data_IF_798689508373
#
_entry.id   IF_798689508373
#
_cell.length_a   1.000
_cell.length_b   1.000
_cell.length_c   1.000
_cell.angle_alpha   90.00
_cell.angle_beta   90.00
_cell.angle_gamma   90.00
#
_symmetry.space_group_name_H-M   'P 1'
#
loop_
_entity.id
_entity.type
_entity.pdbx_description
1 polymer ?
#
# COMPACT_ATOMS: atom_id res chain seq x y z
N UNK A 1 -2.02 -7.82 -7.97
CA UNK A 1 -3.16 -8.01 -7.57
C UNK A 1 -3.39 -7.99 -6.23
N UNK A 2 -3.04 -8.40 -5.30
CA UNK A 2 -3.77 -7.98 -3.06
C UNK A 2 -3.67 -6.44 -3.58
N UNK A 3 -2.65 -5.42 -3.63
CA UNK A 3 -2.90 -4.12 -3.25
C UNK A 3 -4.31 -3.71 -4.13
N UNK A 4 -4.26 -4.11 -4.98
CA UNK A 4 -5.88 -3.42 -5.74
C UNK A 4 -7.49 -3.97 -5.15
N UNK A 5 -7.66 -4.99 -4.33
CA UNK A 5 -8.60 -5.20 -3.58
C UNK A 5 -8.99 -4.21 -2.34
N UNK A 6 -7.58 -3.09 -1.74
CA UNK A 6 -7.52 -2.77 -1.10
C UNK A 6 -7.90 -1.11 -1.56
N UNK A 7 -6.85 -0.80 -3.03
CA UNK A 7 -7.29 0.51 -3.15
C UNK A 7 -8.68 0.66 -3.83
N UNK A 8 -9.61 -0.42 -4.89
CA UNK A 8 -10.96 -0.49 -4.62
C UNK A 8 -11.86 -0.27 -3.60
N UNK A 9 -11.40 -0.48 -2.61
CA UNK A 9 -12.39 0.29 -1.39
C UNK A 9 -12.19 1.69 -0.71
N UNK A 10 -10.90 1.77 -1.01
CA UNK A 10 -10.84 3.13 -0.63
C UNK A 10 -10.64 4.15 -1.29
N UNK A 11 -10.77 4.12 -2.62
CA UNK A 11 -10.97 4.85 -4.11
C UNK A 11 -12.26 4.95 -4.65
N UNK A 12 -12.96 3.94 -4.01
CA UNK A 12 -14.26 3.59 -4.88
C UNK A 12 -14.13 3.67 -5.97
N UNK A 13 -13.46 2.46 -6.36
CA UNK A 13 -13.25 2.28 -8.05
C UNK A 13 -14.34 1.10 -7.93
N UNK A 14 -15.16 1.68 -9.35
CA UNK A 14 -16.32 1.39 -10.27
C UNK A 14 -16.32 0.27 -11.11
N UNK A 15 -14.59 -0.51 -10.73
CA UNK A 15 -14.06 -1.83 -11.51
C UNK A 15 -14.75 -3.37 -10.64
N UNK A 16 -16.14 -3.84 -11.06
CA UNK A 16 -17.38 -4.31 -10.55
C UNK A 16 -16.78 -5.69 -9.97
N UNK A 17 -15.60 -6.13 -10.97
CA UNK A 17 -15.44 -7.57 -11.04
C UNK A 17 -13.96 -7.99 -11.04
N UNK A 18 -13.20 -8.65 -10.43
CA UNK A 18 -11.67 -8.82 -10.79
C UNK A 18 -11.07 -9.17 -12.18
N UNK A 19 -12.15 -9.89 -12.62
CA UNK A 19 -11.61 -10.04 -14.23
C UNK A 19 -11.42 -8.71 -15.32
N UNK A 20 -12.18 -7.63 -14.84
CA UNK A 20 -11.74 -6.35 -15.17
C UNK A 20 -10.21 -6.08 -15.25
N UNK A 21 -9.82 -6.22 -14.11
CA UNK A 21 -8.13 -5.78 -13.40
C UNK A 21 -7.03 -5.63 -14.68
N UNK A 22 -6.84 -6.53 -15.31
CA UNK A 22 -6.43 -6.61 -16.19
C UNK A 22 -6.22 -5.79 -17.46
N UNK A 23 -7.83 -5.98 -17.96
CA UNK A 23 -7.96 -4.52 -18.73
C UNK A 23 -8.13 -3.37 -18.67
N UNK A 24 -8.01 -3.03 -17.31
CA UNK A 24 -8.25 -1.64 -16.74
C UNK A 24 -6.46 -1.48 -16.63
N UNK A 25 -5.58 -2.18 -16.31
CA UNK A 25 -4.15 -1.48 -16.44
C UNK A 25 -4.12 -1.74 -17.69
N UNK A 26 -3.75 -2.53 -18.51
CA UNK A 26 -4.00 -2.34 -20.05
C UNK A 26 -4.43 -0.87 -20.76
N UNK A 27 -5.38 -0.60 -20.37
CA UNK A 27 -6.19 0.87 -20.88
C UNK A 27 -4.91 1.85 -20.24
N UNK A 28 -4.87 1.69 -19.12
CA UNK A 28 -3.97 2.89 -18.54
C UNK A 28 -2.55 3.11 -18.62
N UNK A 29 -1.72 1.67 -19.03
CA UNK A 29 -1.07 1.34 -19.33
C UNK A 29 -0.93 1.64 -20.94
N UNK A 30 -1.49 1.36 -21.88
CA UNK A 30 -1.70 2.01 -23.01
C UNK A 30 -1.98 3.77 -23.27
N UNK A 31 -2.46 4.51 -21.83
CA UNK A 31 -3.10 5.89 -22.29
C UNK A 31 -1.31 6.61 -21.82
N UNK A 32 -0.74 5.95 -20.96
CA UNK A 32 0.46 6.32 -20.32
C UNK A 32 1.54 6.51 -21.49
N UNK A 33 1.61 5.15 -22.57
CA UNK A 33 2.66 5.25 -23.23
C UNK A 33 2.27 6.18 -24.51
N UNK A 34 0.55 6.63 -24.79
CA UNK A 34 0.35 7.69 -25.43
C UNK A 34 0.60 8.44 -25.38
N UNK A 35 0.79 8.87 -23.96
CA UNK A 35 1.76 10.35 -23.35
C UNK A 35 3.19 10.41 -23.27
N UNK A 36 3.76 9.30 -23.81
CA UNK A 36 5.06 9.20 -23.62
C UNK A 36 5.31 9.00 -21.87
N UNK A 37 4.75 8.78 -21.37
CA UNK A 37 5.11 8.65 -19.60
C UNK A 37 5.90 7.63 -19.31
N UNK A 38 5.72 6.38 -20.46
CA UNK A 38 6.25 4.86 -20.34
C UNK A 38 6.64 4.43 -21.78
N UNK A 39 7.44 3.67 -21.89
CA UNK A 39 7.71 2.92 -22.91
C UNK A 39 7.35 1.38 -22.87
N UNK A 40 7.34 0.09 -24.41
CA UNK A 40 6.58 -1.06 -23.76
C UNK A 40 7.86 -1.81 -24.53
N UNK A 41 8.22 -2.59 -23.80
CA UNK A 41 9.98 -3.05 -24.66
C UNK A 41 9.75 -4.89 -23.77
N UNK A 42 9.85 -5.49 -24.57
CA UNK A 42 9.74 -6.81 -24.02
C UNK A 42 8.65 -7.01 -22.82
N UNK A 43 7.49 -7.08 -23.51
CA UNK A 43 6.29 -7.20 -22.33
C UNK A 43 6.45 -6.31 -20.88
N UNK A 44 7.73 -5.55 -20.56
CA UNK A 44 8.03 -4.57 -19.80
C UNK A 44 7.13 -3.27 -19.90
N UNK A 45 7.31 -2.47 -19.00
CA UNK A 45 6.95 -1.21 -18.98
C UNK A 45 8.26 -0.70 -18.10
N UNK A 46 8.70 0.68 -19.14
CA UNK A 46 9.79 1.29 -18.89
C UNK A 46 9.09 2.73 -18.41
N UNK A 47 9.68 3.49 -17.12
CA UNK A 47 9.16 4.67 -17.02
C UNK A 47 10.18 5.25 -18.59
N UNK A 48 9.64 6.63 -18.57
CA UNK A 48 10.77 7.76 -18.78
C UNK A 48 11.70 8.35 -18.67
N UNK A 49 12.73 8.49 -19.89
CA UNK A 49 14.30 8.47 -19.16
C UNK A 49 14.16 9.62 -17.77
N UNK A 50 14.92 9.40 -16.72
CA UNK A 50 14.81 10.27 -16.17
C UNK A 50 15.85 12.04 -16.37
N UNK A 51 15.16 12.96 -15.51
CA UNK A 51 15.17 14.33 -16.04
C UNK A 51 14.60 14.68 -17.30
N UNK A 52 13.43 14.10 -17.48
CA UNK A 52 12.41 14.70 -18.47
C UNK A 52 11.27 15.25 -17.82
N UNK A 53 10.23 16.17 -18.75
CA UNK A 53 8.98 16.03 -17.68
C UNK A 53 8.43 15.09 -18.01
N UNK A 54 8.43 13.69 -18.57
CA UNK A 54 7.36 12.89 -18.82
C UNK A 54 7.77 11.97 -17.43
N UNK A 55 9.09 12.00 -16.97
CA UNK A 55 9.71 11.09 -15.95
C UNK A 55 8.43 12.38 -14.33
N UNK A 56 8.93 13.82 -14.59
CA UNK A 56 8.64 13.93 -13.57
C UNK A 56 7.23 14.09 -13.79
N UNK A 57 6.45 14.26 -14.38
CA UNK A 57 4.96 13.81 -14.30
C UNK A 57 4.48 12.58 -13.86
N UNK A 58 5.24 11.35 -14.17
CA UNK A 58 4.98 10.27 -13.85
C UNK A 58 5.04 9.93 -12.38
N UNK A 59 6.65 10.39 -11.95
CA UNK A 59 6.58 10.60 -10.62
C UNK A 59 5.46 11.33 -9.89
N UNK A 60 5.46 12.46 -10.31
CA UNK A 60 3.60 13.37 -9.50
C UNK A 60 2.40 12.58 -9.59
N UNK A 61 2.44 11.41 -10.74
CA UNK A 61 0.63 10.52 -10.75
C UNK A 61 1.49 9.83 -9.53
N UNK A 62 2.53 8.90 -9.45
CA UNK A 62 3.14 8.05 -8.17
C UNK A 62 2.71 8.45 -6.96
N UNK A 63 2.78 10.03 -6.85
CA UNK A 63 3.05 10.85 -5.57
C UNK A 63 1.87 10.76 -4.63
N UNK A 64 0.66 10.46 -5.91
CA UNK A 64 -0.93 11.01 -5.42
C UNK A 64 -1.52 9.47 -4.94
N UNK A 65 -0.61 8.34 -5.31
CA UNK A 65 -1.16 7.04 -4.24
C UNK A 65 0.18 6.81 -3.15
N UNK A 66 1.09 7.11 -3.31
CA UNK A 66 2.15 6.95 -2.40
C UNK A 66 1.93 7.10 -0.40
N UNK A 67 1.28 8.17 -0.09
CA UNK A 67 0.57 7.96 1.25
C UNK A 67 -0.47 6.99 1.93
N UNK A 68 -1.40 6.29 0.72
CA UNK A 68 -2.47 5.33 0.96
C UNK A 68 -0.84 3.89 1.01
N UNK A 69 -0.27 3.59 0.41
CA UNK A 69 0.61 2.97 0.21
C UNK A 69 1.68 2.44 1.35
N UNK A 70 2.29 3.66 1.75
CA UNK A 70 2.56 3.70 3.03
C UNK A 70 2.28 3.26 4.07
N UNK A 71 1.06 3.77 4.05
CA UNK A 71 0.26 3.63 5.21
C UNK A 71 -0.37 2.29 5.35
N UNK A 72 -1.13 1.26 4.58
CA UNK A 72 -0.69 0.04 4.79
C UNK A 72 0.52 -0.51 4.56
N UNK A 73 1.46 -0.19 4.00
CA UNK A 73 2.80 -0.94 4.17
C UNK A 73 3.83 -0.51 5.94
N UNK A 74 2.84 0.58 6.39
CA UNK A 74 3.08 0.73 7.87
C UNK A 74 2.46 -0.36 8.89
N UNK A 75 1.21 -0.86 8.20
CA UNK A 75 0.23 -1.50 9.26
C UNK A 75 0.93 -2.78 9.06
N UNK A 76 0.74 -3.38 7.89
CA UNK A 76 1.56 -4.45 7.45
C UNK A 76 2.90 -5.07 8.14
N UNK A 77 3.92 -3.70 7.97
CA UNK A 77 4.91 -3.95 9.01
C UNK A 77 5.06 -4.02 10.66
N UNK A 78 4.68 -3.17 11.00
CA UNK A 78 3.99 -3.59 12.59
C UNK A 78 3.35 -4.58 13.20
N UNK A 79 2.88 -5.09 12.23
CA UNK A 79 1.95 -6.79 12.30
C UNK A 79 3.09 -7.84 12.39
N UNK A 80 3.65 -7.64 11.03
CA UNK A 80 4.91 -8.85 10.70
C UNK A 80 6.17 -8.74 12.32
N UNK A 81 6.35 -7.09 12.06
CA UNK A 81 7.46 -7.36 13.41
C UNK A 81 7.12 -7.20 14.61
N UNK A 82 5.87 -7.68 14.94
CA UNK A 82 5.54 -7.98 16.51
C UNK A 82 5.41 -9.32 16.59
N UNK A 83 4.71 -10.12 15.34
CA UNK A 83 4.57 -11.46 14.84
C UNK A 83 3.25 -12.17 14.94
N UNK A 84 3.29 -12.90 14.73
CA UNK A 84 1.54 -13.52 14.65
C UNK A 84 1.22 -13.88 16.05
N UNK A 85 -0.40 -13.67 16.65
CA UNK A 85 -0.76 -13.82 17.59
C UNK A 85 -0.32 -13.17 18.63
N UNK A 86 0.38 -11.75 18.28
CA UNK A 86 0.58 -10.80 19.79
C UNK A 86 0.16 -9.47 19.61
N UNK A 87 -0.65 -9.18 18.73
CA UNK A 87 -1.58 -7.97 18.92
C UNK A 87 -3.08 -8.49 18.12
N UNK A 88 -4.00 -7.67 18.76
CA UNK A 88 -5.28 -7.49 18.66
C UNK A 88 -5.53 -6.24 17.53
N UNK A 89 -6.88 -5.59 16.98
CA UNK A 89 -7.20 -5.32 15.40
C UNK A 89 -6.85 -4.04 16.56
N UNK A 90 -7.54 -3.56 17.70
CA UNK A 90 -7.50 -2.45 18.06
C UNK A 90 -5.38 -1.84 18.86
N UNK A 91 -5.09 -2.89 18.79
CA UNK A 91 -3.38 -2.50 19.70
C UNK A 91 -3.10 -2.33 18.65
N UNK A 92 -3.37 -3.35 17.62
CA UNK A 92 -2.10 -2.85 16.18
C UNK A 92 -2.87 -1.51 15.06
N UNK A 93 -4.03 -0.70 15.37
CA UNK A 93 -4.48 0.20 14.74
C UNK A 93 -3.73 1.29 15.44
N UNK A 94 -3.90 1.27 16.92
CA UNK A 94 -2.91 2.14 18.22
C UNK A 94 -1.95 2.46 17.91
N UNK A 95 -1.36 1.17 17.64
CA UNK A 95 0.22 1.32 17.37
C UNK A 95 0.12 1.88 15.86
N UNK A 96 -0.34 1.79 14.70
CA UNK A 96 0.09 1.95 13.45
C UNK A 96 -0.26 3.33 13.46
N UNK A 97 -1.54 3.93 14.34
CA UNK A 97 -1.84 5.63 14.40
C UNK A 97 -0.69 6.68 15.03
N UNK A 98 -0.38 5.55 16.32
CA UNK A 98 1.13 6.86 17.21
C UNK A 98 2.23 6.52 16.36
N UNK A 99 2.78 5.31 15.77
CA UNK A 99 3.63 5.10 14.71
C UNK A 99 3.91 6.47 13.37
N UNK A 100 2.47 6.26 12.56
CA UNK A 100 2.38 7.19 11.37
C UNK A 100 2.50 9.08 12.35
N UNK A 101 1.63 9.22 13.35
CA UNK A 101 1.66 10.58 14.30
C UNK A 101 2.99 10.99 14.11
N UNK A 102 3.78 9.77 14.64
CA UNK A 102 5.45 10.25 15.06
C UNK A 102 6.02 10.55 13.71
N UNK A 103 5.91 9.52 12.95
CA UNK A 103 6.86 9.92 10.98
C UNK A 103 6.20 11.69 10.55
N UNK A 104 4.83 11.54 10.84
CA UNK A 104 4.36 13.21 10.26
C UNK A 104 5.09 14.52 11.08
N UNK A 105 5.40 13.96 12.19
CA UNK A 105 5.99 15.23 12.77
C UNK A 105 7.05 15.10 12.46
N UNK A 106 8.30 13.90 12.04
CA UNK A 106 9.41 14.40 11.47
C UNK A 106 9.28 14.25 10.52
N UNK A 107 8.65 14.31 8.87
CA UNK A 107 8.87 14.21 7.82
C UNK A 107 7.96 15.06 7.11
N UNK A 108 7.16 16.17 7.95
CA UNK A 108 6.02 16.88 7.45
C UNK A 108 5.02 16.58 6.56
N UNK A 109 4.49 15.23 6.47
CA UNK A 109 3.43 14.93 5.99
C UNK A 109 2.50 15.64 6.32
N UNK A 110 1.78 16.21 5.45
CA UNK A 110 0.31 17.12 6.13
C UNK A 110 -1.14 16.22 5.52
N UNK A 111 -0.79 15.32 5.18
CA UNK A 111 -2.11 14.27 5.46
C UNK A 111 -3.13 13.89 6.35
N UNK A 112 -3.88 14.42 7.01
CA UNK A 112 -4.40 14.17 8.65
C UNK A 112 -5.01 12.47 7.92
N UNK A 113 -5.82 12.25 7.16
CA UNK A 113 -6.13 10.78 6.49
C UNK A 113 -5.02 9.66 6.70
N UNK A 114 -3.34 10.19 6.78
CA UNK A 114 -2.10 9.11 6.89
C UNK A 114 -2.81 8.43 8.93
N UNK A 115 -2.86 9.50 9.56
CA UNK A 115 -3.33 8.73 10.66
C UNK A 115 -4.55 8.56 11.42
N UNK A 116 -5.55 8.64 10.57
CA UNK A 116 -7.04 8.07 10.99
C UNK A 116 -7.38 6.97 11.16
N UNK A 117 -7.51 6.62 11.92
CA UNK A 117 -7.84 5.57 13.33
C UNK A 117 -8.81 4.22 12.12
N UNK A 118 -10.21 4.90 11.92
CA UNK A 118 -11.34 4.97 10.94
C UNK A 118 -10.20 4.05 9.80
N UNK A 119 -9.78 4.35 9.30
CA UNK A 119 -8.94 4.44 7.55
C UNK A 119 -8.07 3.05 8.15
N UNK A 120 -7.08 3.01 9.39
CA UNK A 120 -6.41 1.99 9.71
C UNK A 120 -7.27 0.70 10.16
N UNK A 121 -8.51 1.20 10.57
CA UNK A 121 -9.42 -0.32 11.03
C UNK A 121 -9.33 -1.24 10.23
N UNK A 122 -9.81 -0.09 9.06
CA UNK A 122 -11.28 -0.78 7.37
C UNK A 122 -9.90 -1.15 7.05
N UNK A 123 -8.45 -0.94 7.04
CA UNK A 123 -7.32 -1.77 6.23
C UNK A 123 -7.22 -3.47 7.03
N UNK A 124 -7.07 -3.32 8.47
CA UNK A 124 -7.10 -4.14 9.10
C UNK A 124 -8.39 -5.89 9.39
N UNK A 125 -9.57 -4.75 8.78
CA UNK A 125 -10.60 -5.47 8.62
C UNK A 125 -10.65 -6.24 6.63
N UNK A 126 -9.93 -5.49 6.22
CA UNK A 126 -9.87 -5.95 4.50
C UNK A 126 -8.50 -6.89 4.55
N UNK A 127 -7.65 -7.13 5.51
CA UNK A 127 -6.54 -7.91 5.83
C UNK A 127 -7.42 -9.24 6.13
N UNK A 128 -8.31 -9.18 6.86
CA UNK A 128 -9.41 -10.41 7.42
C UNK A 128 -10.23 -11.04 6.03
N UNK A 129 -10.49 -9.81 5.76
CA UNK A 129 -11.50 -10.55 4.86
C UNK A 129 -10.97 -11.07 3.45
N UNK A 130 -9.69 -10.51 3.48
CA UNK A 130 -9.05 -10.88 2.21
C UNK A 130 -7.89 -12.29 2.42
N UNK A 131 -8.36 -12.96 3.51
CA UNK A 131 -7.59 -14.26 4.56
C UNK A 131 -6.08 -14.14 4.57
N UNK A 132 -5.67 -12.70 4.61
CA UNK A 132 -4.10 -12.83 4.60
C UNK A 132 -4.16 -12.59 6.01
N UNK A 133 -4.70 -12.20 6.92
CA UNK A 133 -5.02 -12.24 8.67
C UNK A 133 -6.26 -12.80 8.65
N UNK A 134 -6.12 -13.19 10.01
CA UNK A 134 -7.42 -14.32 10.71
C UNK A 134 -7.20 -13.90 12.26
N UNK A 135 -7.84 -14.14 13.45
CA UNK A 135 -8.08 -14.19 14.83
C UNK A 135 -8.09 -15.34 14.92
N UNK A 136 -7.10 -15.56 16.41
CA UNK A 136 -7.57 -16.51 17.41
C UNK A 136 -8.90 -16.55 18.13
N UNK A 137 -8.66 -17.71 18.84
CA UNK A 137 -9.21 -17.51 20.38
C UNK A 137 -9.55 -16.20 21.22
N UNK A 138 -8.24 -15.69 21.19
CA UNK A 138 -7.97 -14.65 22.15
C UNK A 138 -8.74 -13.41 21.74
N UNK A 139 -8.99 -13.25 20.04
CA UNK A 139 -8.89 -12.26 18.83
C UNK A 139 -7.76 -11.45 18.54
N UNK A 140 -6.57 -11.97 18.94
CA UNK A 140 -5.21 -11.91 18.36
C UNK A 140 -5.14 -12.23 17.08
N UNK A 141 -4.15 -11.41 15.97
CA UNK A 141 -4.16 -11.11 14.58
C UNK A 141 -3.20 -12.30 14.67
N UNK A 142 -3.75 -13.49 13.60
CA UNK A 142 -2.44 -14.21 13.18
C UNK A 142 -2.33 -14.44 11.78
N UNK A 143 -1.01 -14.38 10.96
CA UNK A 143 -0.94 -14.40 9.93
C UNK A 143 0.09 -15.16 9.52
N UNK A 144 -0.02 -15.75 8.23
CA UNK A 144 1.00 -16.93 7.70
C UNK A 144 2.31 -15.87 6.78
N UNK A 145 2.47 -16.70 5.50
CA UNK A 145 3.85 -17.14 4.82
C UNK A 145 3.06 -15.60 3.49
N UNK A 146 2.41 -16.14 3.05
CA UNK A 146 1.98 -14.52 2.22
C UNK A 146 1.93 -13.51 2.57
N UNK A 147 1.60 -13.23 3.78
CA UNK A 147 1.50 -11.71 4.40
C UNK A 147 2.92 -11.18 4.93
N UNK A 148 3.65 -12.25 4.47
CA UNK A 148 5.19 -12.09 4.85
C UNK A 148 5.95 -11.70 3.39
N UNK A 149 5.68 -12.26 2.25
CA UNK A 149 5.81 -12.50 1.27
C UNK A 149 5.12 -10.67 0.61
N UNK A 150 4.09 -10.38 1.18
CA UNK A 150 4.13 -9.35 0.50
C UNK A 150 4.18 -7.93 1.32
N UNK A 151 4.51 -7.87 2.74
CA UNK A 151 6.09 -7.01 3.47
C UNK A 151 6.99 -7.43 2.83
N UNK A 152 7.29 -8.24 1.63
CA UNK A 152 8.83 -8.42 1.08
C UNK A 152 9.01 -7.58 -0.33
N UNK A 153 7.65 -8.12 -0.83
CA UNK A 153 7.21 -6.83 -2.04
C UNK A 153 6.95 -5.56 -1.55
N UNK A 154 6.24 -4.91 -0.72
CA UNK A 154 6.02 -3.46 -0.51
C UNK A 154 7.54 -2.87 -0.07
N UNK A 155 8.62 -3.70 0.68
CA UNK A 155 9.93 -3.20 0.71
C UNK A 155 10.65 -2.74 -0.66
N UNK A 156 10.40 -3.65 -1.69
CA UNK A 156 11.12 -3.32 -2.52
C UNK A 156 10.56 -1.71 -3.71
N UNK A 157 9.29 -1.63 -3.39
CA UNK A 157 8.42 -0.88 -3.88
C UNK A 157 8.29 0.65 -3.30
N UNK A 158 8.72 0.67 -1.61
CA UNK A 158 8.54 1.43 -1.11
C UNK A 158 10.21 2.37 -1.15
N UNK A 159 9.98 3.39 -0.42
CA UNK A 159 11.61 4.35 -1.04
C UNK A 159 12.33 3.78 0.71
N UNK A 160 13.55 3.24 0.74
CA UNK A 160 14.48 3.15 1.76
C UNK A 160 14.33 3.81 3.05
N UNK A 161 13.85 5.43 2.69
CA UNK A 161 13.69 6.10 4.25
C UNK A 161 12.77 5.76 4.80
N UNK A 162 11.43 5.12 4.37
CA UNK A 162 10.12 4.23 4.81
C UNK A 162 10.34 3.07 5.79
N UNK A 163 11.48 2.49 4.98
CA UNK A 163 12.11 1.07 5.39
C UNK A 163 12.83 1.29 6.66
N UNK A 164 13.68 2.26 6.87
CA UNK A 164 14.48 3.05 8.23
C UNK A 164 13.70 3.60 9.45
N UNK A 165 12.26 3.84 8.98
CA UNK A 165 11.91 4.54 9.86
C UNK A 165 10.59 3.85 10.78
N UNK A 166 10.91 2.48 10.56
CA UNK A 166 10.17 1.39 10.91
C UNK A 166 11.31 0.50 12.16
N UNK A 167 12.40 0.39 11.94
CA UNK A 167 13.51 -0.01 12.62
C UNK A 167 13.59 0.40 13.95
#
# INVERSE_FOLDING_TARGET
ALLYTFFRNEYLLHWREDGELPAAVERIASVLEEHGLVSREDDCLHGAAIHTYASDMLAHLGQTVMPSLERFYLTIRLLVQYGSGRLDADALSDLAHHTAQRRSLLYEFNSPEFFDKVVLRNFINQLRDTDLVWQDDDKALCFGDNLRALDDEARRILSPDISQAIQ
#
